data_IF_767498367767
#
_entry.id   IF_767498367767
#
_cell.length_a   1.000
_cell.length_b   1.000
_cell.length_c   1.000
_cell.angle_alpha   90.00
_cell.angle_beta   90.00
_cell.angle_gamma   90.00
#
_symmetry.space_group_name_H-M   'P 1'
#
loop_
_entity.id
_entity.type
_entity.pdbx_description
1 polymer ?
#
# COMPACT_ATOMS: atom_id res chain seq x y z
N UNK A 1 31.89 8.04 -14.76
CA UNK A 1 31.25 7.95 -13.72
C UNK A 1 30.23 7.30 -13.62
N UNK A 2 30.43 6.03 -13.42
CA UNK A 2 29.44 4.90 -13.38
C UNK A 2 28.26 4.91 -12.18
N UNK A 3 26.76 5.58 -13.05
CA UNK A 3 25.87 5.12 -12.24
C UNK A 3 25.82 3.22 -11.55
N UNK A 4 26.37 3.07 -10.32
CA UNK A 4 26.05 1.70 -10.00
C UNK A 4 24.26 2.01 -10.13
N UNK A 5 23.44 1.34 -10.70
CA UNK A 5 22.00 1.17 -10.93
C UNK A 5 21.91 0.95 -9.62
N UNK A 6 21.20 1.55 -8.81
CA UNK A 6 20.16 0.67 -7.84
C UNK A 6 19.21 -0.13 -8.24
N UNK A 7 19.60 -1.51 -7.54
CA UNK A 7 19.25 -2.26 -7.76
C UNK A 7 17.67 -2.55 -7.55
N UNK A 8 16.53 -2.50 -8.05
CA UNK A 8 15.05 -2.92 -8.25
C UNK A 8 15.20 -4.08 -6.11
N UNK A 9 14.33 -2.72 -5.34
CA UNK A 9 13.61 -3.65 -4.30
C UNK A 9 13.15 -4.61 -4.56
N UNK A 10 13.15 -5.86 -4.76
CA UNK A 10 12.25 -6.83 -4.47
C UNK A 10 10.85 -6.80 -4.12
N UNK A 11 9.69 -6.45 -4.82
CA UNK A 11 8.56 -6.56 -4.24
C UNK A 11 8.21 -7.62 -3.31
N UNK A 12 7.87 -6.89 -1.99
CA UNK A 12 7.24 -7.78 -1.54
C UNK A 12 6.00 -8.87 -1.13
N UNK A 13 6.59 -9.95 -1.30
CA UNK A 13 5.73 -11.26 -1.56
C UNK A 13 4.19 -11.12 -0.96
N UNK A 14 3.20 -11.31 -2.44
CA UNK A 14 1.97 -11.47 -1.83
C UNK A 14 1.42 -12.42 -0.87
N UNK A 15 2.33 -13.22 0.02
CA UNK A 15 2.39 -14.07 1.27
C UNK A 15 2.90 -13.00 2.42
N UNK A 16 4.23 -12.48 2.09
CA UNK A 16 4.69 -11.79 3.33
C UNK A 16 3.30 -10.75 3.89
N UNK A 17 3.41 -9.78 2.67
CA UNK A 17 2.58 -8.65 2.83
C UNK A 17 0.76 -9.49 3.70
N UNK A 18 0.21 -10.20 3.21
CA UNK A 18 -0.64 -11.14 3.86
C UNK A 18 -0.20 -11.05 5.54
N UNK A 19 0.83 -11.73 5.97
CA UNK A 19 1.11 -11.80 7.01
C UNK A 19 1.16 -10.48 7.99
N UNK A 20 2.53 -9.74 7.41
CA UNK A 20 2.14 -8.04 7.47
C UNK A 20 0.67 -7.56 7.60
N UNK A 21 -0.26 -7.86 7.30
CA UNK A 21 -1.37 -7.08 7.03
C UNK A 21 -2.31 -7.85 8.42
N UNK A 22 -2.30 -9.35 8.75
CA UNK A 22 -2.69 -9.64 9.96
C UNK A 22 -2.03 -9.27 11.28
N UNK A 23 -0.77 -8.91 11.36
CA UNK A 23 -0.19 -9.23 12.81
C UNK A 23 -0.02 -7.10 12.79
N UNK A 24 -0.52 -6.27 11.85
CA UNK A 24 -1.03 -4.95 12.04
C UNK A 24 -1.99 -4.72 12.69
N UNK A 25 -2.09 -3.89 13.65
CA UNK A 25 -3.19 -2.66 14.52
C UNK A 25 -3.91 -1.90 14.24
N UNK A 26 -3.36 -1.30 12.40
CA UNK A 26 -4.09 -0.39 11.80
C UNK A 26 -3.81 -0.73 10.17
N UNK A 27 -4.60 -0.51 9.27
CA UNK A 27 -4.26 -0.31 8.27
C UNK A 27 -4.72 0.79 7.56
N UNK A 28 -3.71 1.33 6.40
CA UNK A 28 -4.32 2.84 5.77
C UNK A 28 -3.96 2.64 4.65
N UNK A 29 -5.52 2.35 3.66
CA UNK A 29 -5.78 1.83 2.47
C UNK A 29 -5.30 3.39 1.33
N UNK A 30 -4.47 3.67 0.77
CA UNK A 30 -4.45 4.98 0.25
C UNK A 30 -4.53 4.51 -1.39
N UNK A 31 -5.86 4.97 -2.09
CA UNK A 31 -5.91 4.52 -2.96
C UNK A 31 -6.10 6.41 -4.30
N UNK A 32 -5.59 5.32 -5.02
CA UNK A 32 -5.58 6.27 -6.49
C UNK A 32 -7.46 6.45 -7.01
N UNK A 33 -7.73 7.78 -7.48
CA UNK A 33 -9.79 7.74 -7.73
C UNK A 33 -9.17 7.36 -9.48
N UNK A 34 -9.25 6.14 -9.41
CA UNK A 34 -9.41 5.35 -10.36
C UNK A 34 -10.47 3.83 -10.47
N UNK A 35 -11.26 3.68 -11.52
CA UNK A 35 -12.07 2.53 -10.63
C UNK A 35 -11.67 1.12 -10.55
N UNK A 36 -10.98 0.75 -11.31
CA UNK A 36 -10.18 0.17 -10.18
C UNK A 36 -9.32 -0.13 -8.83
N UNK A 37 -8.67 0.74 -9.03
CA UNK A 37 -7.89 1.47 -7.57
C UNK A 37 -8.84 1.44 -6.59
N UNK A 38 -10.02 1.83 -6.76
CA UNK A 38 -11.52 1.46 -5.92
C UNK A 38 -11.87 0.13 -5.82
N UNK A 39 -11.93 -0.44 -6.60
CA UNK A 39 -12.73 -2.12 -6.30
C UNK A 39 -11.68 -2.74 -6.01
N UNK A 40 -10.24 -2.82 -6.41
CA UNK A 40 -9.05 -3.03 -5.23
C UNK A 40 -9.14 -2.90 -4.23
N UNK A 41 -9.31 -1.31 -3.68
CA UNK A 41 -9.63 -1.30 -2.19
C UNK A 41 -10.80 -1.76 -1.34
N UNK A 42 -11.65 -2.03 -2.10
CA UNK A 42 -12.95 -2.98 -1.96
C UNK A 42 -12.53 -4.50 -1.28
N UNK A 43 -11.68 -4.84 -2.10
CA UNK A 43 -11.31 -6.63 -2.48
C UNK A 43 -10.04 -6.46 -1.06
N UNK A 44 -9.60 -5.77 -0.12
CA UNK A 44 -8.45 -5.41 0.40
C UNK A 44 -9.16 -4.90 1.68
N UNK A 45 -10.17 -4.33 1.73
CA UNK A 45 -10.61 -3.79 2.93
C UNK A 45 -11.38 -4.90 3.25
N UNK A 46 -11.91 -5.79 2.58
CA UNK A 46 -12.80 -6.82 2.67
C UNK A 46 -11.97 -8.59 3.56
N UNK A 47 -10.52 -8.27 2.93
CA UNK A 47 -9.95 -9.18 3.42
C UNK A 47 -9.12 -9.10 4.64
N UNK A 48 -9.25 -7.98 4.92
CA UNK A 48 -8.80 -7.49 6.48
C UNK A 48 -9.56 -8.40 7.18
N UNK A 49 -10.93 -8.53 7.11
CA UNK A 49 -11.91 -9.15 8.20
C UNK A 49 -12.22 -7.98 9.36
N UNK A 50 -11.41 -8.45 10.41
CA UNK A 50 -11.77 -7.56 11.61
C UNK A 50 -10.74 -6.71 12.44
N UNK A 51 -9.33 -7.01 11.23
CA UNK A 51 -8.26 -6.14 11.14
C UNK A 51 -9.23 -4.36 11.22
N UNK A 52 -8.79 -3.48 12.32
CA UNK A 52 -9.31 -1.98 11.62
C UNK A 52 -8.40 -1.56 10.54
N UNK A 53 -9.49 -0.33 10.03
CA UNK A 53 -8.59 0.19 9.18
C UNK A 53 -9.17 1.63 8.70
N UNK A 54 -8.65 2.53 7.96
CA UNK A 54 -9.01 3.23 6.91
C UNK A 54 -8.65 3.66 5.79
N UNK A 55 -9.63 3.71 4.74
CA UNK A 55 -9.40 3.97 3.22
C UNK A 55 -9.44 5.34 2.94
N UNK A 56 -8.60 6.14 2.30
CA UNK A 56 -8.73 7.34 1.94
C UNK A 56 -8.35 7.13 0.33
N UNK A 57 -8.97 7.76 -0.38
CA UNK A 57 -8.85 8.63 -1.93
C UNK A 57 -7.75 9.75 -2.26
N UNK A 58 -6.96 9.73 -2.56
CA UNK A 58 -6.39 10.94 -2.23
C UNK A 58 -5.64 11.21 -4.41
N UNK A 59 -5.10 12.52 -4.18
CA UNK A 59 -5.48 13.33 -5.32
C UNK A 59 -4.02 14.31 -5.31
N UNK A 60 -3.45 14.57 -5.66
CA UNK A 60 -2.09 13.51 -5.72
C UNK A 60 -1.93 12.82 -4.77
N UNK A 61 -1.25 11.68 -5.05
CA UNK A 61 -0.77 10.76 -3.88
C UNK A 61 0.08 11.30 -3.15
N UNK A 62 -0.43 12.20 -2.27
CA UNK A 62 0.74 12.74 -1.20
C UNK A 62 1.32 11.63 -0.07
N UNK A 63 2.57 11.70 -0.22
CA UNK A 63 3.50 10.44 0.52
C UNK A 63 2.46 9.98 1.74
N UNK A 64 2.48 8.80 2.01
CA UNK A 64 1.37 8.30 2.68
C UNK A 64 2.41 7.83 4.43
N UNK A 65 3.61 8.46 4.53
CA UNK A 65 4.89 8.52 5.59
C UNK A 65 3.87 9.07 6.69
N UNK A 66 2.56 9.06 6.84
CA UNK A 66 2.13 9.26 8.30
C UNK A 66 2.00 7.71 9.10
N UNK A 67 3.27 7.24 9.06
CA UNK A 67 3.46 5.66 10.25
C UNK A 67 3.40 5.92 11.52
N UNK A 68 2.96 4.92 12.54
CA UNK A 68 3.49 4.93 13.51
C UNK A 68 3.85 3.69 13.42
N UNK A 69 4.76 2.71 14.57
CA UNK A 69 5.56 1.49 14.16
C UNK A 69 4.51 0.55 13.91
N UNK A 70 3.27 1.14 14.08
CA UNK A 70 2.32 -0.47 14.02
C UNK A 70 1.22 -0.44 13.20
N UNK A 71 1.35 0.97 12.49
CA UNK A 71 0.56 0.93 11.29
C UNK A 71 0.89 0.70 9.69
N UNK A 72 0.95 -0.52 9.26
CA UNK A 72 0.81 -0.44 7.68
C UNK A 72 0.32 0.80 6.34
N UNK A 73 0.69 1.18 6.13
CA UNK A 73 0.06 1.81 4.76
C UNK A 73 0.22 1.01 3.71
N UNK A 74 -0.72 0.70 2.76
CA UNK A 74 -1.00 0.35 1.25
C UNK A 74 -1.41 1.23 0.33
N UNK A 75 -0.76 1.62 -0.55
CA UNK A 75 -0.73 2.22 -1.82
C UNK A 75 -1.51 1.49 -2.58
N UNK A 76 -2.71 1.90 -3.59
CA UNK A 76 -3.38 1.38 -4.28
C UNK A 76 -3.28 2.04 -5.74
N UNK A 77 -2.64 1.44 -7.04
CA UNK A 77 -3.24 2.08 -8.01
C UNK A 77 -2.09 2.98 -7.92
N UNK A 78 -1.41 3.38 -7.29
CA UNK A 78 0.00 3.52 -7.54
C UNK A 78 1.17 3.03 -8.78
N UNK A 79 1.07 4.12 -9.89
CA UNK A 79 2.43 3.28 -10.64
C UNK A 79 3.78 4.14 -10.48
N UNK A 80 4.29 2.65 -10.22
CA UNK A 80 5.99 2.76 -9.86
C UNK A 80 6.23 3.44 -10.48
N UNK A 81 7.17 4.48 -10.23
CA UNK A 81 7.95 5.27 -10.74
C UNK A 81 9.07 4.80 -12.06
N UNK A 82 8.58 4.54 -13.45
CA UNK A 82 9.84 4.15 -14.17
C UNK A 82 10.98 4.92 -13.92
N UNK A 83 11.93 4.17 -13.36
CA UNK A 83 13.01 4.73 -13.29
C UNK A 83 13.96 5.53 -14.41
#
# INVERSE_FOLDING_TARGET
MSATGREPTPATSPGDLAGSLREAAFVRLVSDATGEALAATGLLARALGDTPFQASVVRPFEDPDRTTESDITVAIGRTQPTA
#
